data_IF_789165925728
#
_entry.id   IF_789165925728
#
_cell.length_a   1.000
_cell.length_b   1.000
_cell.length_c   1.000
_cell.angle_alpha   90.00
_cell.angle_beta   90.00
_cell.angle_gamma   90.00
#
_symmetry.space_group_name_H-M   'P 1'
#
loop_
_entity.id
_entity.type
_entity.pdbx_description
1 polymer ?
#
# COMPACT_ATOMS: atom_id res chain seq x y z
N UNK A 1 -9.28 -2.87 38.36
CA UNK A 1 -9.23 -2.85 36.53
C UNK A 1 -8.28 -3.58 36.37
N UNK A 2 -8.37 -4.65 35.33
CA UNK A 2 -7.40 -5.36 34.55
C UNK A 2 -7.01 -4.57 33.47
N UNK A 3 -5.56 -4.17 33.35
CA UNK A 3 -5.00 -3.84 32.43
C UNK A 3 -4.67 -4.13 30.96
N UNK A 4 -5.79 -4.25 30.49
CA UNK A 4 -5.68 -4.68 28.80
C UNK A 4 -4.27 -4.81 28.35
N UNK A 5 -4.24 -5.74 27.63
CA UNK A 5 -2.85 -6.37 27.09
C UNK A 5 -2.32 -4.92 25.82
N UNK A 6 -1.08 -4.60 26.48
CA UNK A 6 -0.43 -3.12 26.17
C UNK A 6 0.32 -3.64 24.63
N UNK A 7 -0.40 -3.42 23.45
CA UNK A 7 0.24 -3.27 22.40
C UNK A 7 -1.03 -4.08 21.22
N UNK A 8 -1.93 -4.27 21.39
CA UNK A 8 -3.91 -4.75 20.56
C UNK A 8 -4.36 -3.76 19.70
N UNK A 9 -4.34 -2.65 21.05
CA UNK A 9 -5.25 -1.57 19.65
C UNK A 9 -4.75 -0.87 18.65
N UNK A 10 -5.32 -0.34 17.82
CA UNK A 10 -4.85 0.52 17.16
C UNK A 10 -5.13 1.63 17.64
N UNK A 11 -5.80 1.66 18.66
CA UNK A 11 -5.59 3.39 19.30
C UNK A 11 -4.31 3.25 20.21
N UNK A 12 -4.01 2.08 20.59
CA UNK A 12 -2.26 2.50 21.44
C UNK A 12 -1.95 3.69 21.89
N UNK A 13 -1.49 4.65 22.52
CA UNK A 13 -0.64 5.97 22.62
C UNK A 13 1.08 5.56 21.98
N UNK A 14 1.69 4.49 22.25
CA UNK A 14 2.89 4.32 22.49
C UNK A 14 3.19 3.43 21.49
N UNK A 15 1.90 3.31 20.68
CA UNK A 15 2.25 2.82 18.90
C UNK A 15 1.99 3.85 18.10
N UNK A 16 1.66 4.92 18.86
CA UNK A 16 0.96 6.59 18.00
C UNK A 16 2.00 7.35 18.08
N UNK A 17 3.11 6.90 18.71
CA UNK A 17 4.24 7.82 18.51
C UNK A 17 5.30 7.07 17.61
N UNK A 18 4.74 5.98 16.81
CA UNK A 18 5.42 5.47 16.08
C UNK A 18 5.84 5.84 14.49
N UNK A 19 6.73 6.30 14.17
CA UNK A 19 7.22 7.21 12.76
C UNK A 19 6.98 6.01 11.78
N UNK A 20 6.52 5.10 11.82
CA UNK A 20 6.87 3.61 10.75
C UNK A 20 4.72 3.60 10.68
N UNK A 21 4.74 4.23 11.40
CA UNK A 21 3.04 3.63 11.28
C UNK A 21 1.79 5.13 11.35
N UNK A 22 1.35 4.19 11.17
CA UNK A 22 0.26 5.73 10.99
C UNK A 22 -0.49 6.03 11.79
N UNK A 23 -0.05 7.06 12.73
CA UNK A 23 -1.42 7.90 13.58
C UNK A 23 -2.78 7.55 13.11
N UNK A 24 -3.54 7.57 14.21
CA UNK A 24 -5.03 7.74 14.23
C UNK A 24 -5.50 8.69 14.73
N UNK A 25 -5.84 9.66 13.98
CA UNK A 25 -6.39 11.04 15.14
C UNK A 25 -7.87 10.59 15.15
N UNK A 26 -8.60 11.10 16.16
CA UNK A 26 -10.00 11.02 16.39
C UNK A 26 -10.81 12.18 16.82
N UNK A 27 -11.67 12.41 15.96
CA UNK A 27 -12.78 12.69 15.80
C UNK A 27 -13.65 12.93 16.13
N UNK A 28 -14.75 13.52 16.38
CA UNK A 28 -16.22 13.53 16.87
C UNK A 28 -17.37 13.87 16.04
N UNK A 29 -17.83 13.41 15.35
CA UNK A 29 -18.90 13.77 14.12
C UNK A 29 -19.93 12.66 14.15
N UNK A 30 -21.27 13.39 14.97
CA UNK A 30 -22.20 12.22 15.40
C UNK A 30 -23.10 11.80 13.71
N UNK A 31 -22.91 10.42 13.39
CA UNK A 31 -23.23 10.35 11.96
C UNK A 31 -23.70 8.50 11.83
N UNK A 32 -24.49 8.36 10.96
CA UNK A 32 -24.80 6.72 10.39
C UNK A 32 -24.23 7.11 9.20
N UNK A 33 -24.04 7.55 8.43
CA UNK A 33 -22.87 7.58 7.33
C UNK A 33 -22.02 8.38 6.86
N UNK A 34 -20.83 8.19 6.76
CA UNK A 34 -19.88 8.90 5.84
C UNK A 34 -19.70 9.52 4.63
N UNK A 35 -20.66 10.52 4.46
CA UNK A 35 -21.03 11.07 3.26
C UNK A 35 -20.21 12.91 3.64
N UNK A 36 -20.28 13.33 2.35
CA UNK A 36 -19.75 14.53 1.75
C UNK A 36 -19.66 15.27 3.21
N UNK A 37 -20.88 15.80 4.13
CA UNK A 37 -21.07 16.68 4.98
C UNK A 37 -20.51 16.05 6.16
N UNK A 38 -20.30 14.56 6.41
CA UNK A 38 -19.80 14.05 7.72
C UNK A 38 -18.27 14.41 7.77
N UNK A 39 -18.35 14.20 6.30
CA UNK A 39 -16.60 14.11 6.03
C UNK A 39 -16.65 15.82 6.58
N UNK A 40 -16.70 16.53 5.99
CA UNK A 40 -16.76 18.36 6.16
C UNK A 40 -16.63 18.64 7.32
N UNK A 41 -17.54 17.82 8.09
CA UNK A 41 -17.55 18.01 9.82
C UNK A 41 -16.40 17.61 9.96
N UNK A 42 -15.94 16.73 10.20
CA UNK A 42 -14.79 16.08 10.31
C UNK A 42 -13.31 17.11 9.98
N UNK A 43 -13.29 17.14 8.60
CA UNK A 43 -11.80 18.39 8.41
C UNK A 43 -12.21 19.67 9.10
N UNK A 44 -13.46 20.11 9.40
CA UNK A 44 -13.38 21.39 10.05
C UNK A 44 -13.19 21.23 12.04
N UNK A 45 -13.78 20.07 12.59
CA UNK A 45 -13.10 20.33 13.60
C UNK A 45 -11.80 19.79 13.77
N UNK A 46 -10.94 19.24 12.80
CA UNK A 46 -9.29 18.82 12.70
C UNK A 46 -8.73 20.72 12.33
N UNK A 47 -9.29 21.80 11.63
CA UNK A 47 -9.11 22.84 11.85
C UNK A 47 -8.95 23.81 12.88
N UNK A 48 -10.49 23.65 13.15
CA UNK A 48 -10.78 24.49 14.76
C UNK A 48 -9.46 23.93 16.50
N UNK A 49 -9.11 22.26 16.15
CA UNK A 49 -8.25 21.80 16.82
C UNK A 49 -7.05 22.14 16.36
N UNK A 50 -6.47 22.98 15.61
CA UNK A 50 -5.19 22.89 14.83
C UNK A 50 -4.58 22.34 14.50
N UNK A 51 -5.41 21.16 14.17
CA UNK A 51 -4.51 19.64 13.73
C UNK A 51 -4.17 19.98 12.39
N UNK A 52 -5.19 19.94 11.66
CA UNK A 52 -5.21 20.14 10.10
C UNK A 52 -4.13 20.47 9.57
N UNK A 53 -2.96 21.51 10.28
CA UNK A 53 -1.66 22.02 9.59
C UNK A 53 -0.60 20.90 9.85
N UNK A 54 -0.99 19.73 10.76
CA UNK A 54 -0.12 18.72 11.26
C UNK A 54 -0.11 17.51 10.65
N UNK A 55 -0.88 17.58 9.66
CA UNK A 55 -1.31 16.43 8.88
C UNK A 55 -0.75 15.98 7.95
N UNK A 56 -0.07 14.76 7.69
CA UNK A 56 0.89 14.25 6.69
C UNK A 56 -0.01 13.61 5.74
N UNK A 57 0.25 13.42 4.43
CA UNK A 57 -0.73 12.58 3.55
C UNK A 57 0.01 11.11 4.16
N UNK A 58 -1.46 10.79 4.17
CA UNK A 58 -1.34 9.02 4.45
C UNK A 58 -2.06 9.20 6.57
N UNK A 59 -1.99 10.29 6.86
CA UNK A 59 -2.68 10.03 8.32
C UNK A 59 -3.85 9.56 8.03
N UNK A 60 -3.85 8.57 9.27
CA UNK A 60 -5.93 7.93 9.74
C UNK A 60 -6.29 8.77 10.52
N UNK A 61 -7.47 9.42 10.07
CA UNK A 61 -8.54 10.14 10.63
C UNK A 61 -9.90 8.96 11.18
N UNK A 62 -10.05 8.84 12.36
CA UNK A 62 -11.43 7.84 12.51
C UNK A 62 -12.57 8.50 13.43
N UNK A 63 -13.37 8.82 12.56
CA UNK A 63 -14.68 9.66 13.45
C UNK A 63 -15.43 8.40 14.28
N UNK A 64 -15.00 8.78 16.01
CA UNK A 64 -16.25 7.95 16.96
C UNK A 64 -17.78 8.47 17.10
N UNK A 65 -17.78 9.34 16.44
CA UNK A 65 -19.44 9.79 16.16
C UNK A 65 -20.12 8.42 14.90
N UNK A 66 -19.46 7.95 14.34
CA UNK A 66 -20.05 7.20 13.07
C UNK A 66 -20.40 5.98 13.77
N UNK A 67 -21.81 6.14 13.77
CA UNK A 67 -22.29 4.77 13.79
C UNK A 67 -23.10 4.39 12.83
N UNK A 68 -22.79 4.02 12.15
CA UNK A 68 -23.15 2.90 10.97
C UNK A 68 -24.87 1.74 10.73
N UNK A 69 -25.62 1.88 10.51
CA UNK A 69 -26.96 1.18 10.48
C UNK A 69 -26.91 0.00 10.52
N UNK A 70 -27.49 -0.87 11.10
CA UNK A 70 -27.67 -2.09 11.47
C UNK A 70 -27.73 -2.83 10.22
N UNK A 71 -26.97 -4.05 9.70
CA UNK A 71 -27.49 -4.93 8.76
C UNK A 71 -28.61 -5.08 8.37
N UNK A 72 -29.24 -4.51 7.83
CA UNK A 72 -30.76 -5.14 7.19
C UNK A 72 -30.41 -6.14 6.39
N UNK A 73 -30.39 -7.11 6.83
CA UNK A 73 -30.47 -8.52 6.30
C UNK A 73 -30.92 -8.92 4.71
N UNK A 74 -31.46 -7.93 4.05
CA UNK A 74 -32.15 -7.71 2.99
C UNK A 74 -30.92 -7.12 1.70
N UNK A 75 -30.34 -7.11 1.49
CA UNK A 75 -29.57 -7.67 0.47
C UNK A 75 -28.98 -8.80 0.31
N UNK A 76 -29.47 -9.55 0.25
CA UNK A 76 -29.75 -11.04 -0.10
C UNK A 76 -29.87 -11.18 -1.24
N UNK A 77 -28.36 -10.77 -2.28
CA UNK A 77 -28.45 -10.93 -3.72
C UNK A 77 -26.82 -11.00 -4.56
N UNK A 78 -25.74 -10.80 -4.18
CA UNK A 78 -25.04 -11.01 -4.78
C UNK A 78 -23.69 -11.83 -4.41
N UNK A 79 -23.58 -13.11 -4.63
CA UNK A 79 -22.75 -13.58 -4.83
C UNK A 79 -21.84 -14.17 -3.57
N UNK A 80 -22.45 -15.16 -2.93
CA UNK A 80 -21.73 -16.10 -1.86
C UNK A 80 -20.33 -16.65 -2.39
N UNK A 81 -19.09 -15.87 -2.39
CA UNK A 81 -18.08 -17.17 -2.18
C UNK A 81 -18.39 -17.82 -0.62
N UNK A 82 -17.80 -18.68 -0.91
CA UNK A 82 -18.41 -20.00 0.27
C UNK A 82 -17.40 -19.82 1.88
N UNK A 83 -16.25 -18.66 2.17
CA UNK A 83 -15.98 -18.15 3.15
C UNK A 83 -16.45 -16.95 3.82
N UNK A 84 -17.70 -16.70 4.48
CA UNK A 84 -18.37 -15.68 4.82
C UNK A 84 -17.93 -14.76 5.83
N UNK A 85 -17.30 -14.07 4.87
CA UNK A 85 -17.04 -12.88 4.92
C UNK A 85 -18.05 -11.77 5.57
N UNK A 86 -19.03 -12.56 7.16
CA UNK A 86 -20.11 -11.45 7.72
C UNK A 86 -19.14 -9.85 7.79
N UNK A 87 -18.56 -9.22 7.45
CA UNK A 87 -17.81 -8.20 7.83
C UNK A 87 -18.57 -6.89 6.71
N UNK A 88 -20.08 -6.38 6.31
CA UNK A 88 -20.52 -6.08 5.36
C UNK A 88 -20.21 -4.60 5.85
N UNK A 89 -20.09 -4.41 7.19
CA UNK A 89 -19.51 -2.81 7.64
C UNK A 89 -18.01 -2.87 7.52
N UNK A 90 -17.56 -3.65 6.86
CA UNK A 90 -15.79 -2.78 6.47
C UNK A 90 -15.37 -1.96 7.18
N UNK A 91 -15.02 -1.72 8.09
CA UNK A 91 -13.79 -0.75 8.67
C UNK A 91 -13.44 0.39 7.88
N UNK A 92 -14.29 1.55 7.61
CA UNK A 92 -14.29 2.60 7.04
C UNK A 92 -13.49 3.72 7.67
N UNK A 93 -12.00 3.77 7.10
CA UNK A 93 -11.51 4.62 7.43
C UNK A 93 -11.21 6.10 6.72
N UNK A 94 -10.69 7.00 7.21
CA UNK A 94 -10.48 8.41 6.43
C UNK A 94 -8.94 8.44 6.29
N UNK A 95 -8.32 8.75 5.36
CA UNK A 95 -7.14 8.91 4.95
C UNK A 95 -6.82 10.26 4.95
N UNK A 96 -5.72 11.34 5.34
CA UNK A 96 -5.53 12.87 4.36
C UNK A 96 -4.62 12.26 3.52
N UNK A 97 -5.14 12.88 2.59
CA UNK A 97 -4.24 12.43 1.16
C UNK A 97 -3.49 13.52 0.84
N UNK A 98 -3.48 14.95 1.90
CA UNK A 98 -2.96 15.67 1.50
C UNK A 98 -3.58 16.85 1.34
N UNK A 99 -4.61 16.88 0.50
CA UNK A 99 -6.01 17.91 0.29
C UNK A 99 -6.62 17.71 1.38
N UNK A 100 -7.36 16.56 1.53
CA UNK A 100 -8.47 16.69 2.17
C UNK A 100 -8.54 15.31 2.77
N UNK A 101 -10.11 14.61 3.42
CA UNK A 101 -9.80 13.46 3.69
C UNK A 101 -10.59 12.66 2.91
N UNK A 102 -10.55 11.19 2.83
CA UNK A 102 -11.16 10.42 1.73
C UNK A 102 -11.01 9.62 2.29
N UNK A 103 -12.18 8.74 1.61
CA UNK A 103 -12.29 7.28 2.25
C UNK A 103 -11.26 6.22 1.62
N UNK A 104 -10.97 5.51 3.28
CA UNK A 104 -10.45 4.17 2.46
C UNK A 104 -10.76 3.11 3.42
N UNK A 105 -11.14 2.24 1.97
CA UNK A 105 -11.34 0.87 2.78
C UNK A 105 -10.67 -0.31 2.50
N UNK A 106 -9.89 -0.82 3.65
CA UNK A 106 -8.73 -1.98 3.43
C UNK A 106 -9.19 -3.20 3.18
N UNK A 107 -8.83 -4.03 2.22
CA UNK A 107 -7.60 -4.03 1.98
C UNK A 107 -7.11 -3.13 0.60
N UNK A 108 -7.75 -2.50 -0.08
CA UNK A 108 -7.41 -1.47 -0.96
C UNK A 108 -6.33 -0.67 -0.89
N UNK A 109 -5.26 -0.40 -2.01
CA UNK A 109 -4.48 0.34 -2.03
C UNK A 109 -5.17 1.70 -1.91
N UNK A 110 -3.98 2.38 -0.26
CA UNK A 110 -4.46 3.37 -0.01
C UNK A 110 -4.27 4.87 -1.06
N UNK A 111 -5.39 5.87 -0.85
CA UNK A 111 -5.35 7.00 -1.45
C UNK A 111 -4.25 8.11 -1.71
N UNK A 112 -2.94 7.81 -1.35
CA UNK A 112 -2.00 8.62 -1.52
C UNK A 112 -1.25 8.52 -2.57
N UNK A 113 -0.73 9.41 -3.37
CA UNK A 113 -0.70 9.84 -4.40
C UNK A 113 0.70 9.10 -4.46
N UNK A 114 2.21 9.09 -4.24
CA UNK A 114 3.18 8.28 -4.04
C UNK A 114 3.21 7.49 -2.20
N UNK A 115 2.56 6.23 -2.29
CA UNK A 115 3.23 5.35 -1.67
C UNK A 115 4.44 4.95 -1.09
N UNK A 116 5.20 5.62 -1.66
CA UNK A 116 6.56 5.08 -1.37
C UNK A 116 7.51 6.32 -0.51
N UNK A 117 6.89 7.08 -0.71
CA UNK A 117 7.11 8.33 0.53
C UNK A 117 6.56 7.69 2.07
N UNK A 118 5.80 7.37 1.62
CA UNK A 118 5.09 6.79 3.48
C UNK A 118 6.33 6.17 4.23
N UNK A 119 6.42 6.84 5.87
CA UNK A 119 7.33 6.23 6.72
C UNK A 119 8.20 4.67 6.44
N UNK A 120 7.45 3.86 5.89
CA UNK A 120 6.82 2.21 5.99
C UNK A 120 6.42 1.66 5.24
N UNK A 121 6.75 0.47 4.62
CA UNK A 121 5.43 -0.86 3.66
C UNK A 121 5.09 -0.87 4.72
N UNK A 122 4.86 -0.82 5.85
CA UNK A 122 4.13 -1.25 6.75
C UNK A 122 3.06 -0.40 7.51
N UNK A 123 3.16 0.57 7.49
CA UNK A 123 2.41 1.88 7.53
C UNK A 123 1.17 1.59 8.09
N UNK A 124 0.48 1.08 7.28
CA UNK A 124 -1.24 0.64 7.56
C UNK A 124 -1.47 -0.32 7.94
N UNK A 125 -0.77 -1.60 8.63
CA UNK A 125 -0.82 -3.05 8.79
C UNK A 125 -1.85 -3.20 10.02
N UNK A 126 -1.86 -2.46 11.15
CA UNK A 126 -2.50 -1.74 11.99
C UNK A 126 -4.13 -1.96 11.77
N UNK A 127 -4.77 -1.48 10.31
CA UNK A 127 -5.52 -1.08 10.46
C UNK A 127 -6.51 -1.96 9.58
N UNK A 128 -5.34 -2.99 8.93
CA UNK A 128 -5.72 -3.61 7.65
C UNK A 128 -6.00 -5.20 8.58
N UNK A 129 -7.61 -5.83 8.10
CA UNK A 129 -7.58 -6.97 8.51
C UNK A 129 -6.57 -7.91 8.84
N UNK A 130 -7.01 -8.91 10.03
CA UNK A 130 -5.72 -9.94 10.28
C UNK A 130 -5.37 -10.55 9.50
N UNK A 131 -4.17 -10.80 9.20
CA UNK A 131 -3.42 -11.60 8.26
C UNK A 131 -3.38 -11.36 7.07
N UNK A 132 -3.72 -9.83 6.66
CA UNK A 132 -4.17 -8.97 5.17
C UNK A 132 -2.54 -8.48 4.96
N UNK A 133 -2.10 -8.58 3.82
CA UNK A 133 -1.08 -8.14 3.22
C UNK A 133 -1.12 -6.28 2.64
N UNK A 134 -0.42 -5.66 2.69
CA UNK A 134 -0.40 -4.15 2.63
C UNK A 134 -0.50 -4.14 0.86
N UNK A 135 -1.38 -3.78 -0.06
CA UNK A 135 -1.30 -3.70 -0.87
C UNK A 135 -1.16 -2.27 -1.56
N UNK A 136 0.14 -1.87 -2.08
CA UNK A 136 0.12 -0.24 -2.79
C UNK A 136 0.42 -0.20 -4.17
N UNK A 137 0.05 1.28 -4.92
CA UNK A 137 0.54 1.28 -6.19
C UNK A 137 1.86 2.21 -6.36
N UNK A 138 2.67 1.49 -6.66
CA UNK A 138 3.85 1.94 -6.62
C UNK A 138 4.68 2.08 -7.82
N UNK A 139 5.44 2.87 -8.49
CA UNK A 139 6.41 3.48 -9.07
C UNK A 139 7.61 2.51 -8.40
N UNK A 140 8.19 2.05 -8.87
CA UNK A 140 9.61 1.42 -8.82
C UNK A 140 10.73 2.74 -8.59
N UNK A 141 11.45 2.70 -8.21
CA UNK A 141 12.98 3.24 -8.52
C UNK A 141 13.56 2.69 -9.74
N UNK A 142 14.05 3.65 -10.74
CA UNK A 142 14.54 3.03 -12.25
C UNK A 142 15.65 2.28 -11.56
N UNK A 143 16.81 1.23 -11.82
CA UNK A 143 17.48 0.95 -11.77
C UNK A 143 18.47 1.39 -12.84
N UNK A 144 19.42 2.40 -12.59
CA UNK A 144 19.61 3.32 -13.33
C UNK A 144 20.98 2.09 -14.38
N UNK A 145 20.84 1.57 -15.34
CA UNK A 145 21.57 1.24 -16.27
C UNK A 145 22.40 2.11 -16.60
N UNK A 146 22.65 3.49 -16.39
CA UNK A 146 24.15 4.17 -16.85
C UNK A 146 24.88 3.25 -17.35
N UNK A 147 24.93 3.59 -18.75
CA UNK A 147 25.70 3.49 -19.77
C UNK A 147 27.33 4.56 -19.61
N UNK A 148 27.99 3.62 -18.96
CA UNK A 148 29.10 4.00 -18.15
C UNK A 148 29.88 5.34 -19.86
N UNK A 149 30.14 6.55 -19.76
CA UNK A 149 30.60 7.28 -20.57
C UNK A 149 31.76 6.66 -21.23
N UNK A 150 31.82 6.67 -22.47
CA UNK A 150 33.45 5.94 -22.88
C UNK A 150 33.90 7.23 -22.82
N UNK A 151 34.77 7.26 -21.19
CA UNK A 151 36.26 8.41 -21.67
C UNK A 151 36.84 8.53 -19.94
N UNK A 152 35.78 8.19 -18.71
CA UNK A 152 36.38 8.69 -17.36
C UNK A 152 37.41 7.63 -16.89
N UNK A 153 38.29 7.48 -17.87
CA UNK A 153 39.18 6.33 -17.01
C UNK A 153 40.60 7.58 -15.79
N UNK A 154 40.16 7.51 -14.60
CA UNK A 154 41.02 7.61 -13.69
C UNK A 154 39.98 7.59 -12.54
N UNK A 155 40.33 6.46 -11.70
CA UNK A 155 40.84 6.30 -10.73
C UNK A 155 40.28 5.81 -9.50
N UNK A 156 38.95 5.85 -9.63
CA UNK A 156 37.88 5.48 -7.96
C UNK A 156 37.09 4.22 -7.99
N UNK A 157 37.27 3.49 -6.95
CA UNK A 157 36.75 2.66 -6.79
C UNK A 157 35.73 2.19 -7.38
N UNK A 158 35.72 0.96 -8.60
CA UNK A 158 35.08 0.45 -9.30
C UNK A 158 33.63 -0.09 -8.05
N UNK A 159 32.74 0.57 -7.79
CA UNK A 159 31.20 0.43 -7.14
C UNK A 159 30.53 0.03 -8.21
N UNK A 160 30.47 -1.12 -8.83
CA UNK A 160 29.90 -2.27 -9.84
C UNK A 160 27.96 -1.73 -9.65
N UNK A 161 27.95 -1.09 -10.07
CA UNK A 161 26.37 -0.72 -10.60
C UNK A 161 25.20 -1.72 -9.83
N UNK A 162 24.24 -1.52 -9.15
CA UNK A 162 23.75 -3.00 -8.65
C UNK A 162 22.78 -3.48 -9.81
N UNK A 163 23.22 -4.35 -9.92
CA UNK A 163 22.34 -5.32 -11.09
C UNK A 163 21.20 -5.84 -10.80
N UNK A 164 20.27 -6.01 -11.26
CA UNK A 164 18.97 -6.50 -10.98
C UNK A 164 18.98 -8.02 -11.52
N UNK A 165 19.35 -8.65 -10.22
CA UNK A 165 19.85 -10.02 -9.75
C UNK A 165 18.29 -10.99 -10.42
N UNK A 166 18.10 -11.93 -11.45
CA UNK A 166 17.15 -12.73 -11.49
C UNK A 166 17.10 -14.16 -11.43
N UNK A 167 15.90 -14.59 -11.08
CA UNK A 167 16.32 -15.85 -10.41
C UNK A 167 14.77 -16.77 -10.77
N UNK A 168 14.77 -17.70 -11.47
CA UNK A 168 13.27 -18.65 -11.90
C UNK A 168 13.20 -19.89 -10.56
N UNK A 169 12.48 -19.33 -9.41
CA UNK A 169 12.03 -20.46 -8.53
C UNK A 169 10.80 -21.09 -8.14
N UNK A 170 10.94 -22.19 -7.43
CA UNK A 170 9.67 -22.71 -7.65
C UNK A 170 9.01 -22.88 -5.79
N UNK A 171 7.97 -21.71 -5.81
CA UNK A 171 7.47 -21.82 -4.55
C UNK A 171 5.85 -22.49 -4.18
N UNK A 172 5.91 -22.79 -2.96
CA UNK A 172 4.56 -23.20 -2.65
C UNK A 172 3.37 -22.19 -2.45
N UNK A 173 2.36 -21.82 -3.12
CA UNK A 173 1.39 -20.92 -3.10
C UNK A 173 0.19 -21.49 -2.59
N UNK A 174 -0.62 -21.03 -1.86
CA UNK A 174 -2.35 -21.46 -1.71
C UNK A 174 -3.01 -21.18 -2.85
N UNK A 175 -4.03 -21.50 -3.22
CA UNK A 175 -4.87 -20.81 -3.93
C UNK A 175 -6.38 -21.78 -3.38
N UNK A 176 -7.18 -20.72 -3.41
CA UNK A 176 -8.87 -21.37 -3.18
C UNK A 176 -9.24 -22.42 -3.85
N UNK A 177 -9.41 -23.45 -2.87
CA UNK A 177 -9.98 -24.40 -3.47
C UNK A 177 -11.35 -25.17 -2.76
N UNK A 178 -12.62 -25.33 -3.67
CA UNK A 178 -13.83 -25.34 -2.88
C UNK A 178 -13.95 -26.83 -2.49
N UNK A 179 -13.15 -27.63 -2.98
CA UNK A 179 -12.71 -29.06 -2.15
C UNK A 179 -11.93 -29.74 -1.43
N UNK A 180 -11.14 -28.43 -1.09
CA UNK A 180 -10.23 -28.58 0.55
C UNK A 180 -10.94 -28.41 1.67
N UNK A 181 -11.47 -28.75 2.34
CA UNK A 181 -11.63 -28.85 3.95
C UNK A 181 -11.39 -27.30 4.56
N UNK A 182 -10.26 -27.09 4.57
CA UNK A 182 -9.66 -26.02 4.45
C UNK A 182 -9.69 -24.66 3.75
N UNK A 183 -10.15 -24.86 2.72
CA UNK A 183 -10.66 -23.65 1.69
C UNK A 183 -9.51 -23.71 0.55
N UNK A 184 -8.58 -23.87 0.88
CA UNK A 184 -7.61 -23.69 0.00
C UNK A 184 -6.45 -25.19 -0.03
N UNK A 185 -5.97 -25.03 -1.42
CA UNK A 185 -4.96 -26.02 -1.85
C UNK A 185 -3.60 -25.63 -1.78
N UNK A 186 -2.32 -25.96 -1.39
CA UNK A 186 -0.64 -25.71 -1.70
C UNK A 186 -0.70 -26.45 -3.53
N UNK A 187 -0.37 -25.80 -4.03
CA UNK A 187 0.31 -25.74 -5.22
C UNK A 187 1.50 -25.06 -5.37
N UNK A 188 2.54 -25.95 -6.08
CA UNK A 188 3.54 -25.40 -6.65
C UNK A 188 3.71 -24.55 -7.75
N UNK A 189 3.93 -23.24 -7.91
CA UNK A 189 4.11 -22.09 -8.69
C UNK A 189 5.59 -21.61 -9.35
N UNK A 190 6.07 -22.21 -10.72
CA UNK A 190 7.54 -21.04 -10.90
C UNK A 190 7.14 -19.40 -10.81
N UNK A 191 8.06 -18.66 -9.99
CA UNK A 191 7.94 -17.88 -9.88
C UNK A 191 9.55 -17.44 -10.67
N UNK A 192 9.55 -15.88 -10.94
CA UNK A 192 10.89 -15.03 -10.97
C UNK A 192 10.30 -14.27 -10.06
N UNK A 193 11.86 -14.43 -9.20
CA UNK A 193 12.53 -13.34 -8.17
C UNK A 193 13.51 -12.10 -8.92
N UNK A 194 13.15 -10.87 -8.57
CA UNK A 194 14.37 -9.79 -8.83
C UNK A 194 14.96 -9.52 -7.62
N UNK A 195 15.93 -9.64 -7.33
CA UNK A 195 16.50 -9.05 -6.20
C UNK A 195 17.52 -7.17 -6.41
N UNK A 196 16.98 -6.54 -5.70
CA UNK A 196 17.52 -5.63 -5.74
C UNK A 196 18.37 -5.06 -4.45
N UNK A 197 19.53 -5.24 -4.35
CA UNK A 197 20.65 -5.45 -3.16
C UNK A 197 20.16 -4.39 -2.00
N UNK A 198 20.16 -3.21 -2.47
CA UNK A 198 19.58 -1.97 -1.55
C UNK A 198 19.70 -0.73 -2.41
N UNK A 199 18.17 -0.34 -1.68
CA UNK A 199 17.85 1.05 -2.00
C UNK A 199 17.75 1.98 -0.03
N UNK A 200 18.66 3.14 -0.29
CA UNK A 200 18.95 3.60 1.17
C UNK A 200 18.39 5.34 0.57
N UNK A 201 18.78 6.09 1.18
CA UNK A 201 18.85 7.49 0.56
C UNK A 201 19.57 8.03 -0.06
N UNK A 202 19.63 8.46 -1.36
CA UNK A 202 19.81 8.67 -2.24
C UNK A 202 20.99 9.50 -1.72
N UNK A 203 22.29 9.80 -1.94
CA UNK A 203 23.25 10.72 -1.23
C UNK A 203 23.55 11.00 -2.75
N UNK A 204 23.25 12.46 -2.96
CA UNK A 204 23.73 13.46 -3.77
C UNK A 204 23.39 13.39 -5.53
N UNK A 205 22.13 12.96 -5.58
CA UNK A 205 21.00 13.21 -6.72
C UNK A 205 20.78 14.40 -6.53
N UNK A 206 20.29 15.72 -7.14
CA UNK A 206 19.38 16.15 -6.32
C UNK A 206 17.56 15.91 -7.41
N UNK A 207 17.01 14.70 -6.84
CA UNK A 207 16.16 14.49 -6.32
C UNK A 207 15.55 15.28 -5.52
N UNK A 208 14.36 15.91 -5.87
CA UNK A 208 13.39 16.15 -4.90
C UNK A 208 12.97 15.69 -3.68
N UNK A 209 13.15 16.07 -2.28
CA UNK A 209 12.62 14.85 -1.17
C UNK A 209 11.19 14.82 -1.24
N UNK A 210 10.73 14.76 -1.80
CA UNK A 210 9.01 15.01 -2.24
C UNK A 210 8.97 13.74 -2.52
N UNK A 211 9.89 13.27 -3.39
CA UNK A 211 9.98 11.50 -4.31
C UNK A 211 10.68 10.88 -3.81
N UNK A 212 11.85 10.81 -2.38
CA UNK A 212 12.28 9.98 -1.48
C UNK A 212 11.53 8.92 -0.82
N UNK A 213 12.06 7.22 -1.08
CA UNK A 213 11.08 6.96 -0.25
C UNK A 213 11.33 7.04 1.24
N UNK A 214 10.55 6.98 1.97
CA UNK A 214 10.61 6.94 3.44
C UNK A 214 11.91 5.76 4.01
N UNK A 215 12.14 6.00 5.14
CA UNK A 215 13.41 5.51 5.87
C UNK A 215 13.02 3.62 5.71
N UNK A 216 11.76 3.16 6.09
CA UNK A 216 11.02 1.70 6.66
C UNK A 216 11.04 1.43 4.93
N UNK A 217 11.42 2.15 3.50
CA UNK A 217 11.61 1.40 2.52
C UNK A 217 12.41 0.70 2.17
N UNK A 218 13.77 1.43 3.27
CA UNK A 218 15.22 1.16 2.76
C UNK A 218 15.23 -0.40 3.23
N UNK A 219 16.79 -0.69 1.78
CA UNK A 219 16.94 -2.13 2.37
C UNK A 219 17.16 -2.85 1.03
N UNK A 220 16.88 -4.30 0.85
CA UNK A 220 16.99 -5.56 0.07
C UNK A 220 15.78 -5.40 -0.48
N UNK A 221 15.47 -5.21 -1.87
CA UNK A 221 14.04 -5.43 -2.25
C UNK A 221 13.75 -6.62 -3.19
N UNK A 222 13.17 -7.71 -2.74
CA UNK A 222 13.10 -9.20 -3.53
C UNK A 222 11.51 -8.66 -4.10
N UNK A 223 11.33 -8.45 -5.83
CA UNK A 223 10.07 -9.01 -6.51
C UNK A 223 9.79 -10.27 -6.94
N UNK A 224 8.45 -10.30 -6.68
CA UNK A 224 7.86 -11.55 -7.10
C UNK A 224 7.01 -11.38 -8.46
N UNK A 225 7.50 -11.82 -9.33
CA UNK A 225 6.69 -12.08 -10.50
C UNK A 225 6.21 -13.53 -10.99
N UNK A 226 4.93 -13.77 -11.82
CA UNK A 226 4.97 -15.15 -12.38
C UNK A 226 5.93 -15.91 -13.39
N UNK A 227 5.89 -17.04 -12.99
CA UNK A 227 7.62 -17.53 -13.55
C UNK A 227 7.16 -17.96 -14.85
N UNK A 228 6.38 -17.27 -15.77
CA UNK A 228 6.40 -17.28 -17.54
C UNK A 228 7.32 -16.51 -17.98
N UNK A 229 7.90 -16.01 -19.27
CA UNK A 229 8.48 -15.40 -19.82
C UNK A 229 7.67 -13.92 -19.79
N UNK A 230 6.82 -13.57 -19.65
CA UNK A 230 6.08 -12.29 -19.82
C UNK A 230 6.08 -12.13 -18.14
N UNK A 231 5.90 -12.50 -17.54
CA UNK A 231 6.06 -12.17 -15.86
C UNK A 231 7.36 -12.08 -15.98
N UNK A 232 8.77 -12.45 -16.00
CA UNK A 232 10.18 -12.15 -16.27
C UNK A 232 10.22 -10.83 -16.86
N UNK A 233 9.49 -10.26 -17.90
CA UNK A 233 9.63 -9.08 -18.74
C UNK A 233 8.67 -8.12 -18.03
N UNK A 234 7.48 -8.33 -17.63
CA UNK A 234 6.61 -7.34 -16.98
C UNK A 234 7.76 -7.01 -15.38
N UNK A 235 8.31 -8.07 -14.76
CA UNK A 235 9.45 -7.33 -14.21
C UNK A 235 10.70 -6.56 -14.53
N UNK A 236 10.73 -6.93 -15.65
CA UNK A 236 12.23 -5.68 -15.95
C UNK A 236 11.40 -4.78 -15.73
N UNK A 237 10.43 -4.74 -16.59
CA UNK A 237 9.67 -3.12 -17.31
C UNK A 237 9.02 -2.33 -16.26
N UNK A 238 9.00 -2.73 -14.82
CA UNK A 238 8.42 -2.29 -14.03
C UNK A 238 10.01 -1.40 -13.49
N UNK A 239 10.78 -1.65 -13.41
CA UNK A 239 12.15 -0.97 -13.20
C UNK A 239 13.09 -0.53 -14.08
N UNK A 240 11.82 -0.16 -15.52
CA UNK A 240 12.91 0.82 -16.72
C UNK A 240 11.86 1.96 -16.44
N UNK A 241 12.26 2.96 -16.95
CA UNK A 241 11.25 4.20 -17.35
C UNK A 241 10.58 4.00 -18.88
N UNK A 242 9.45 4.41 -18.36
CA UNK A 242 8.49 4.16 -20.20
C UNK A 242 9.20 5.08 -21.45
N UNK A 243 8.86 5.17 -22.62
CA UNK A 243 9.31 6.07 -23.37
C UNK A 243 8.78 7.59 -23.33
N UNK A 244 8.18 7.49 -22.14
CA UNK A 244 7.88 9.30 -21.60
C UNK A 244 8.82 9.27 -20.50
N UNK A 245 9.57 8.44 -20.16
CA UNK A 245 10.80 8.96 -19.35
C UNK A 245 9.98 8.70 -17.67
N UNK A 246 9.23 8.04 -17.79
CA UNK A 246 8.82 7.75 -16.12
C UNK A 246 8.15 6.58 -15.73
N UNK A 247 8.21 6.42 -14.49
CA UNK A 247 8.60 5.13 -14.06
C UNK A 247 7.07 4.19 -14.00
N UNK A 248 7.16 3.20 -14.33
CA UNK A 248 5.97 2.23 -14.81
C UNK A 248 4.94 2.04 -13.29
N UNK A 249 4.14 2.61 -12.91
CA UNK A 249 3.30 2.02 -11.54
C UNK A 249 3.08 0.82 -11.91
N UNK A 250 2.91 -0.09 -10.96
CA UNK A 250 2.20 -1.48 -10.50
C UNK A 250 1.59 -1.57 -9.30
N UNK A 251 0.34 -2.56 -8.88
CA UNK A 251 -0.22 -2.89 -7.60
C UNK A 251 0.90 -3.73 -7.26
N UNK A 252 1.44 -3.82 -6.32
CA UNK A 252 2.26 -4.70 -5.34
C UNK A 252 1.73 -4.49 -4.14
N UNK A 253 1.80 -5.96 -3.54
CA UNK A 253 1.40 -6.46 -2.57
C UNK A 253 2.81 -6.96 -1.58
N UNK A 254 2.58 -6.34 0.21
CA UNK A 254 3.99 -6.31 0.71
C UNK A 254 3.67 -8.06 1.39
N UNK A 255 4.61 -8.76 1.57
CA UNK A 255 4.48 -10.00 1.78
C UNK A 255 4.94 -9.73 3.44
N UNK A 256 4.30 -9.70 4.03
CA UNK A 256 4.61 -9.40 5.46
C UNK A 256 5.37 -10.50 5.92
N UNK A 257 4.90 -11.55 6.21
CA UNK A 257 5.43 -13.07 6.14
C UNK A 257 6.68 -13.31 6.11
N UNK A 258 7.31 -12.83 4.62
CA UNK A 258 8.37 -12.72 4.10
C UNK A 258 9.26 -11.67 3.88
N UNK A 259 8.91 -10.21 4.56
CA UNK A 259 9.62 -9.04 4.87
C UNK A 259 10.57 -9.14 6.29
N UNK A 260 11.28 -8.66 6.47
CA UNK A 260 12.48 -8.55 7.57
C UNK A 260 13.53 -8.23 7.09
N UNK A 261 14.63 -7.83 8.78
CA UNK A 261 16.03 -8.17 8.62
C UNK A 261 16.35 -7.35 7.33
N UNK A 262 16.06 -6.00 7.10
CA UNK A 262 16.38 -4.56 5.89
C UNK A 262 15.32 -5.91 4.94
N UNK A 263 14.91 -6.59 4.63
CA UNK A 263 14.35 -7.32 3.22
C UNK A 263 12.97 -6.93 3.35
N UNK A 264 12.82 -6.32 1.52
CA UNK A 264 11.41 -6.02 1.83
C UNK A 264 10.77 -7.22 0.41
N UNK A 265 9.70 -7.42 0.79
CA UNK A 265 9.19 -8.70 0.00
C UNK A 265 8.08 -7.99 -0.58
N UNK A 266 7.54 -8.06 -2.31
CA UNK A 266 7.01 -7.68 -3.45
C UNK A 266 6.28 -8.31 -3.80
N UNK A 267 4.71 -8.51 -4.31
CA UNK A 267 4.29 -9.56 -5.36
C UNK A 267 3.78 -8.53 -6.05
N UNK A 268 4.11 -8.39 -7.62
CA UNK A 268 3.29 -7.63 -8.72
C UNK A 268 1.83 -8.25 -8.66
N UNK A 269 0.67 -7.83 -8.16
CA UNK A 269 -0.70 -8.32 -8.71
C UNK A 269 -1.44 -7.62 -9.86
N UNK A 270 -1.12 -6.81 -10.16
CA UNK A 270 -1.55 -6.14 -11.80
C UNK A 270 0.15 -4.95 -12.07
N UNK A 271 0.51 -5.36 -13.05
CA UNK A 271 1.16 -4.33 -13.94
C UNK A 271 0.95 -3.01 -14.28
N UNK A 272 1.39 -2.35 -14.98
CA UNK A 272 1.15 -0.79 -15.55
C UNK A 272 -0.36 -0.34 -14.78
N UNK A 273 -0.71 0.21 -13.88
CA UNK A 273 -1.84 0.63 -13.15
C UNK A 273 -1.85 2.13 -13.91
N UNK A 274 -2.69 2.73 -14.40
CA UNK A 274 -2.59 4.14 -14.46
C UNK A 274 -3.51 4.96 -13.40
N UNK A 275 -3.15 6.06 -13.27
CA UNK A 275 -3.10 7.12 -12.42
C UNK A 275 -4.28 7.78 -12.29
N UNK A 276 -5.57 7.71 -13.59
CA UNK A 276 -6.46 8.44 -13.32
C UNK A 276 -7.55 7.35 -13.51
N UNK A 277 -7.29 6.05 -13.19
CA UNK A 277 -8.47 4.85 -13.20
C UNK A 277 -8.54 4.88 -11.99
N UNK A 278 -8.04 5.48 -11.00
CA UNK A 278 -8.42 5.71 -9.67
C UNK A 278 -8.85 7.30 -9.42
N UNK A 279 -9.33 7.83 -10.15
CA UNK A 279 -10.38 8.88 -9.57
C UNK A 279 -10.81 8.66 -8.71
N UNK A 280 -10.40 8.88 -7.41
CA UNK A 280 -11.57 8.45 -6.35
C UNK A 280 -12.26 9.50 -6.00
N UNK A 281 -12.79 9.61 -7.64
CA UNK A 281 -13.86 10.46 -7.90
C UNK A 281 -15.32 9.96 -8.02
N UNK A 282 -16.25 9.59 -7.10
CA UNK A 282 -17.27 9.58 -6.73
C UNK A 282 -18.19 8.70 -7.78
N UNK A 283 -18.61 7.20 -6.85
CA UNK A 283 -19.78 6.33 -6.90
C UNK A 283 -21.24 7.26 -6.80
N UNK A 284 -21.09 8.87 -7.82
CA UNK A 284 -21.98 9.44 -8.21
C UNK A 284 -22.63 9.61 -9.53
N UNK A 285 -22.09 9.19 -10.20
CA UNK A 285 -22.75 8.73 -11.58
C UNK A 285 -23.38 7.78 -12.10
N UNK A 286 -24.79 7.89 -11.66
CA UNK A 286 -25.41 6.52 -12.39
C UNK A 286 -26.67 6.70 -11.73
N UNK A 287 -27.52 7.82 -11.33
CA UNK A 287 -28.79 8.05 -11.57
C UNK A 287 -28.89 9.29 -11.84
N UNK A 288 -29.66 9.63 -12.86
CA UNK A 288 -30.38 10.88 -13.74
C UNK A 288 -29.92 10.91 -14.79
N UNK A 289 -31.46 9.31 -15.32
CA UNK A 289 -31.98 9.41 -16.62
C UNK A 289 -33.28 9.18 -16.16
N UNK A 290 -34.42 9.84 -15.68
CA UNK A 290 -35.70 9.53 -16.13
C UNK A 290 -36.47 10.97 -16.34
#
# INVERSE_FOLDING_TARGET
>A
MVASPTGTSPHDLIRATSRSRAPILRVFVPCSQLDEFAVSACEEQLVDAGLWEHLSAGDVVCNFGYVPPPDTEDDSQSNVGPDGERTGHRKKWLIFNGYGLVHYIPPAPPPVSNSITLPSPFYYSHILPPLTNPIYILSLPPIYQTPSPPGSAQGSERRNPPRLQLSLVHVPTRVTSPQSAAGYAVVRKYMWLGRIPYHGPAQGAGIDASMLPGEGWYGEWILETEGTREGKQTLIDSLRLGADGQARRGMWQIIKEKSGKGKIWMRLLNPNVDPTGLDFDNENKTSSSH
#
